data_IF_368339075030
#
_entry.id   IF_368339075030
#
_cell.length_a   1.000
_cell.length_b   1.000
_cell.length_c   1.000
_cell.angle_alpha   90.00
_cell.angle_beta   90.00
_cell.angle_gamma   90.00
#
_symmetry.space_group_name_H-M   'P 1'
#
loop_
_entity.id
_entity.type
_entity.pdbx_description
1 polymer ?
#
# COMPACT_ATOMS: atom_id res chain seq x y z
N UNK A 1 4.42 22.03 13.08
CA UNK A 1 4.72 20.84 14.09
C UNK A 1 5.39 20.07 13.72
N UNK A 2 6.62 20.02 13.96
CA UNK A 2 7.86 18.61 13.84
C UNK A 2 7.74 17.42 14.16
N UNK A 3 7.41 16.57 13.34
CA UNK A 3 6.87 15.06 13.35
C UNK A 3 7.99 13.86 13.81
N UNK A 4 8.91 14.60 12.61
CA UNK A 4 9.94 13.84 13.13
C UNK A 4 10.40 13.60 14.27
N UNK A 5 11.11 12.25 14.55
CA UNK A 5 11.27 11.91 15.72
C UNK A 5 13.03 12.18 16.02
N UNK A 6 13.29 11.75 14.83
CA UNK A 6 15.17 11.74 14.15
C UNK A 6 15.61 13.39 14.69
N UNK A 7 15.65 14.49 14.33
CA UNK A 7 15.52 15.61 14.82
C UNK A 7 15.81 16.16 16.11
N UNK A 8 15.14 15.01 17.19
CA UNK A 8 14.97 15.67 18.54
C UNK A 8 16.33 14.37 18.96
N UNK A 9 16.84 13.54 18.29
CA UNK A 9 18.08 12.72 18.81
C UNK A 9 19.12 13.53 18.60
N UNK A 10 20.30 13.41 19.64
CA UNK A 10 21.09 13.50 19.35
C UNK A 10 22.41 13.29 17.72
N UNK A 11 22.67 14.23 17.09
CA UNK A 11 22.48 13.92 15.62
C UNK A 11 24.16 13.43 15.73
N UNK A 12 24.65 13.72 16.62
CA UNK A 12 26.01 12.61 17.16
C UNK A 12 26.16 10.99 16.92
N UNK A 13 25.14 10.21 17.49
CA UNK A 13 24.91 8.94 17.35
C UNK A 13 25.35 7.84 16.60
N UNK A 14 26.63 7.08 16.86
CA UNK A 14 26.56 5.93 15.89
C UNK A 14 25.30 5.72 15.66
N UNK A 15 24.37 5.60 16.36
CA UNK A 15 23.13 4.42 16.06
C UNK A 15 22.25 5.04 15.23
N UNK A 16 22.24 6.73 14.51
CA UNK A 16 21.65 7.31 14.21
C UNK A 16 22.23 6.92 12.41
N UNK A 17 23.20 6.70 12.36
CA UNK A 17 24.24 6.60 11.09
C UNK A 17 24.34 5.53 11.01
N UNK A 18 23.76 4.67 11.85
CA UNK A 18 23.69 2.58 11.13
C UNK A 18 22.12 2.91 10.58
N UNK A 19 21.44 3.57 11.70
CA UNK A 19 19.69 3.60 10.75
C UNK A 19 19.45 4.72 9.80
N UNK A 20 20.80 5.14 9.07
CA UNK A 20 20.33 6.01 8.15
C UNK A 20 21.44 4.55 7.16
N UNK A 21 21.83 4.21 7.59
CA UNK A 21 22.93 3.10 6.29
C UNK A 21 21.70 1.88 6.30
N UNK A 22 21.12 1.42 7.19
CA UNK A 22 20.10 0.37 6.52
C UNK A 22 18.99 1.08 6.22
N UNK A 23 18.41 1.75 6.26
CA UNK A 23 17.47 3.12 6.12
C UNK A 23 17.44 3.23 3.74
N UNK A 24 19.28 3.33 4.01
CA UNK A 24 19.25 4.16 2.76
C UNK A 24 19.80 2.83 1.57
N UNK A 25 20.06 1.43 2.19
CA UNK A 25 20.41 0.01 1.94
C UNK A 25 18.96 -0.71 1.86
N UNK A 26 18.71 -0.62 2.32
CA UNK A 26 16.76 -1.75 2.24
C UNK A 26 15.77 -0.33 2.06
N UNK A 27 15.91 0.39 1.59
CA UNK A 27 14.61 1.88 1.21
C UNK A 27 13.48 1.96 2.11
N UNK A 28 13.47 2.48 3.19
CA UNK A 28 13.09 2.76 3.97
C UNK A 28 12.32 3.51 3.60
N UNK A 29 10.56 3.38 3.82
CA UNK A 29 9.88 4.29 3.14
C UNK A 29 8.84 5.08 4.48
N UNK A 30 8.52 6.39 4.52
CA UNK A 30 7.42 6.97 4.84
C UNK A 30 6.28 5.83 4.43
N UNK A 31 5.20 5.84 5.29
CA UNK A 31 3.81 5.05 4.61
C UNK A 31 2.71 5.92 5.02
N UNK A 32 2.10 6.25 4.09
CA UNK A 32 0.61 6.95 3.85
C UNK A 32 -0.53 5.73 4.03
N UNK A 33 -1.51 5.44 5.22
CA UNK A 33 -2.87 4.89 4.64
C UNK A 33 -3.94 5.40 4.43
N UNK A 34 -4.61 5.01 3.17
CA UNK A 34 -5.59 5.57 2.98
C UNK A 34 -6.78 4.09 3.14
N UNK A 35 -7.54 4.43 4.44
CA UNK A 35 -8.77 3.90 4.75
C UNK A 35 -9.84 4.00 4.02
N UNK A 36 -10.45 2.70 4.25
CA UNK A 36 -11.93 3.14 3.15
C UNK A 36 -12.66 2.11 4.09
N UNK A 37 -14.34 1.98 4.26
CA UNK A 37 -15.28 1.45 4.67
C UNK A 37 -16.70 1.65 4.05
N UNK A 38 -17.03 0.77 3.81
CA UNK A 38 -18.05 0.25 2.89
C UNK A 38 -19.13 -1.18 3.36
N UNK A 39 -20.04 -1.78 3.29
CA UNK A 39 -20.88 -2.70 3.42
C UNK A 39 -20.22 -4.21 2.67
N UNK A 40 -19.79 -3.56 1.33
CA UNK A 40 -18.88 -4.50 1.25
C UNK A 40 -18.19 -4.07 0.19
N UNK A 41 -16.46 -4.01 0.75
CA UNK A 41 -15.50 -3.74 -0.39
C UNK A 41 -15.46 -3.73 -1.86
N UNK A 42 -15.45 -5.54 -1.62
CA UNK A 42 -15.84 -5.88 -3.48
C UNK A 42 -16.38 -6.14 -4.19
N UNK A 43 -17.11 -4.69 -4.41
CA UNK A 43 -17.79 -4.30 -5.45
C UNK A 43 -17.06 -4.50 -6.36
N UNK A 44 -17.66 -4.36 -7.80
CA UNK A 44 -17.27 -3.62 -8.82
C UNK A 44 -16.57 -2.21 -9.24
N UNK A 45 -17.73 -1.65 -8.18
CA UNK A 45 -17.23 0.19 -8.31
C UNK A 45 -16.05 0.16 -7.35
N UNK A 46 -16.18 -0.15 -6.07
CA UNK A 46 -15.24 -0.07 -5.31
C UNK A 46 -14.10 -0.39 -5.75
N UNK A 47 -13.99 -1.68 -6.13
CA UNK A 47 -12.69 -2.25 -6.99
C UNK A 47 -12.02 -1.35 -8.42
N UNK A 48 -12.73 -1.24 -9.26
CA UNK A 48 -12.26 -0.04 -9.94
C UNK A 48 -11.86 1.44 -9.32
N UNK A 49 -12.47 1.80 -8.41
CA UNK A 49 -12.26 2.84 -7.54
C UNK A 49 -10.93 2.42 -6.68
N UNK A 50 -10.33 1.87 -6.58
CA UNK A 50 -9.10 1.02 -5.57
C UNK A 50 -7.90 1.71 -7.19
N UNK A 51 -8.60 0.88 -8.28
CA UNK A 51 -7.45 0.84 -9.17
C UNK A 51 -7.43 2.12 -9.94
N UNK A 52 -8.38 2.73 -9.85
CA UNK A 52 -8.24 3.71 -10.51
C UNK A 52 -7.30 4.95 -9.53
N UNK A 53 -8.00 5.22 -8.15
CA UNK A 53 -7.01 5.77 -7.47
C UNK A 53 -5.60 5.30 -7.23
N UNK A 54 -5.52 4.52 -7.13
CA UNK A 54 -3.70 3.93 -7.15
C UNK A 54 -3.10 4.37 -8.10
N UNK A 55 -3.89 3.88 -9.28
CA UNK A 55 -3.13 4.65 -11.10
C UNK A 55 -2.59 5.85 -10.73
N UNK A 56 -3.73 6.64 -10.47
CA UNK A 56 -3.82 7.79 -10.71
C UNK A 56 -2.74 8.66 -9.15
N UNK A 57 -3.15 8.20 -8.26
CA UNK A 57 -1.84 8.48 -7.64
C UNK A 57 -0.10 8.36 -7.57
N UNK A 58 -0.15 7.36 -8.10
CA UNK A 58 1.19 7.06 -8.31
C UNK A 58 1.63 7.65 -9.77
N UNK A 59 0.52 8.23 -10.94
CA UNK A 59 1.02 8.83 -11.81
C UNK A 59 1.51 10.03 -11.67
N UNK A 60 0.33 10.65 -10.47
CA UNK A 60 0.74 12.45 -10.47
C UNK A 60 1.58 12.68 -9.54
N UNK A 61 1.93 11.33 -8.56
CA UNK A 61 2.56 12.39 -7.34
C UNK A 61 3.82 10.94 -7.89
N UNK A 62 4.59 10.66 -8.67
CA UNK A 62 5.67 10.28 -9.30
C UNK A 62 7.16 10.36 -8.67
N UNK A 63 7.15 11.58 -8.25
CA UNK A 63 8.49 12.32 -8.08
C UNK A 63 8.57 12.01 -6.40
N UNK A 64 7.77 11.72 -5.44
CA UNK A 64 7.24 11.78 -4.13
C UNK A 64 7.00 10.13 -4.00
N UNK A 65 5.69 9.31 -4.91
CA UNK A 65 4.81 8.04 -4.05
C UNK A 65 6.24 7.15 -5.07
N UNK A 66 6.64 6.15 -3.89
CA UNK A 66 7.95 5.06 -4.67
C UNK A 66 6.80 3.96 -5.41
N UNK A 67 6.02 3.52 -4.22
CA UNK A 67 5.03 2.83 -4.67
C UNK A 67 3.57 2.69 -3.81
N UNK A 68 2.81 2.16 -4.74
CA UNK A 68 1.33 2.02 -3.92
C UNK A 68 1.34 0.23 -3.77
N UNK A 69 0.55 -0.19 -2.68
CA UNK A 69 0.29 -1.51 -2.23
C UNK A 69 -1.46 -1.37 -2.31
N UNK A 70 -2.19 -2.16 -2.77
CA UNK A 70 -3.41 -2.51 -2.49
C UNK A 70 -3.50 -3.68 -2.50
N UNK A 71 -5.45 -4.03 -2.30
CA UNK A 71 -5.66 -5.81 -2.65
C UNK A 71 -5.19 -5.84 -4.37
N UNK A 72 -5.41 -4.75 -5.12
CA UNK A 72 -4.69 -5.04 -6.52
C UNK A 72 -3.52 -5.10 -6.72
N UNK A 73 -2.47 -4.60 -6.49
CA UNK A 73 -1.38 -4.84 -6.21
C UNK A 73 -1.52 -6.87 -6.07
N UNK A 74 -1.72 -7.32 -4.65
CA UNK A 74 -1.88 -9.06 -4.68
C UNK A 74 -2.28 -9.50 -5.60
N UNK A 75 -3.58 -9.45 -6.52
CA UNK A 75 -4.47 -9.90 -7.78
C UNK A 75 -3.39 -9.75 -9.10
N UNK A 76 -2.87 -8.52 -9.21
CA UNK A 76 -2.06 -8.39 -10.28
C UNK A 76 -0.83 -9.07 -10.76
N UNK A 77 0.08 -9.44 -9.03
CA UNK A 77 0.88 -10.36 -9.11
C UNK A 77 0.83 -12.05 -9.42
N UNK A 78 -0.55 -12.19 -8.98
CA UNK A 78 -1.02 -13.41 -9.34
C UNK A 78 -1.53 -13.38 -10.57
N UNK A 79 -2.52 -13.07 -11.16
CA UNK A 79 -2.97 -12.80 -12.25
C UNK A 79 -1.98 -12.75 -14.12
N UNK A 80 -2.08 -13.24 -14.80
CA UNK A 80 -1.11 -13.47 -16.26
C UNK A 80 -2.29 -12.61 -17.13
N UNK A 81 -3.15 -11.88 -16.30
CA UNK A 81 -3.82 -11.52 -17.88
C UNK A 81 -4.50 -9.94 -16.98
N UNK A 82 -3.78 -8.76 -17.61
CA UNK A 82 -4.22 -7.61 -16.80
C UNK A 82 -6.06 -7.17 -17.08
N UNK A 83 -6.95 -7.83 -18.13
CA UNK A 83 -8.20 -7.30 -18.00
C UNK A 83 -8.90 -8.69 -17.26
N UNK A 84 -9.01 -8.73 -16.05
CA UNK A 84 -9.59 -9.50 -15.49
C UNK A 84 -11.37 -9.09 -15.40
N UNK A 85 -12.44 -9.85 -15.27
CA UNK A 85 -13.92 -9.87 -14.83
C UNK A 85 -13.85 -9.40 -13.36
N UNK A 86 -14.84 -9.07 -12.99
CA UNK A 86 -15.26 -8.59 -11.45
C UNK A 86 -14.88 -9.94 -11.12
N UNK A 87 -16.00 -11.16 -11.68
CA UNK A 87 -15.73 -12.42 -10.90
C UNK A 87 -14.62 -13.22 -10.67
N UNK A 88 -13.77 -13.16 -11.78
CA UNK A 88 -12.31 -13.52 -11.84
C UNK A 88 -11.57 -12.77 -11.01
N UNK A 89 -11.60 -11.40 -10.61
CA UNK A 89 -10.83 -11.38 -9.37
C UNK A 89 -11.08 -11.33 -8.19
N UNK A 90 -12.25 -11.80 -7.58
CA UNK A 90 -13.06 -12.45 -6.79
C UNK A 90 -12.45 -13.42 -6.50
N UNK A 91 -12.45 -14.06 -7.68
CA UNK A 91 -12.38 -15.79 -7.16
C UNK A 91 -10.36 -15.87 -7.00
N UNK A 92 -9.98 -15.12 -7.57
CA UNK A 92 -8.55 -14.92 -7.29
C UNK A 92 -8.13 -14.81 -5.52
N UNK A 93 -9.22 -13.38 -5.35
CA UNK A 93 -8.88 -13.19 -3.80
C UNK A 93 -9.41 -14.04 -2.82
N UNK A 94 -10.47 -15.07 -3.16
CA UNK A 94 -10.71 -15.75 -2.41
C UNK A 94 -10.17 -17.08 -2.48
N UNK A 95 -9.15 -16.99 -3.65
CA UNK A 95 -7.92 -18.21 -3.47
C UNK A 95 -7.22 -17.84 -2.57
N UNK A 96 -6.71 -16.24 -2.35
CA UNK A 96 -5.53 -16.02 -1.08
C UNK A 96 -5.13 -16.66 -0.10
N UNK A 97 -4.22 -16.65 0.10
CA UNK A 97 -3.93 -16.95 2.12
C UNK A 97 -4.51 -15.77 2.65
N UNK A 98 -5.00 -16.39 3.65
CA UNK A 98 -6.06 -14.90 4.51
C UNK A 98 -4.56 -14.25 5.02
N UNK A 99 -3.66 -14.81 5.56
CA UNK A 99 -2.72 -13.74 5.86
C UNK A 99 -2.30 -12.61 4.81
N UNK A 100 -2.14 -12.97 3.82
CA UNK A 100 -1.88 -12.29 2.22
C UNK A 100 -3.25 -11.10 2.26
N UNK A 101 -4.19 -11.66 2.14
CA UNK A 101 -5.18 -10.31 1.94
C UNK A 101 -5.63 -9.54 2.93
N UNK A 102 -5.50 -10.46 4.78
CA UNK A 102 -5.41 -9.62 5.40
C UNK A 102 -4.94 -8.32 5.58
N UNK A 103 -3.73 -8.22 4.95
CA UNK A 103 -3.02 -6.70 5.00
C UNK A 103 -3.68 -5.63 4.46
N UNK A 104 -4.71 -6.29 3.23
CA UNK A 104 -5.20 -4.81 2.58
C UNK A 104 -6.89 -4.74 3.31
N UNK A 105 -7.79 -5.82 2.81
CA UNK A 105 -8.84 -6.22 3.81
C UNK A 105 -9.28 -6.87 5.05
N UNK A 106 -10.46 -6.81 5.80
CA UNK A 106 -11.10 -7.63 6.68
C UNK A 106 -11.69 -8.53 6.21
N UNK A 107 -11.63 -9.71 7.31
CA UNK A 107 -12.63 -10.71 6.94
C UNK A 107 -13.55 -10.89 6.48
N UNK A 108 -14.55 -9.68 7.09
CA UNK A 108 -15.73 -9.09 6.61
C UNK A 108 -15.87 -8.60 5.52
N UNK A 109 -14.83 -8.31 5.18
CA UNK A 109 -14.81 -7.62 3.00
C UNK A 109 -15.68 -6.18 3.70
N UNK A 110 -15.82 -5.47 4.18
CA UNK A 110 -15.94 -4.13 5.18
C UNK A 110 -14.96 -2.84 5.09
N UNK A 111 -13.74 -3.49 5.22
CA UNK A 111 -13.28 -2.40 5.60
C UNK A 111 -11.74 -2.60 4.34
N UNK A 112 -10.78 -1.48 4.51
CA UNK A 112 -9.52 -1.86 3.26
C UNK A 112 -8.72 -0.35 3.38
N UNK A 113 -7.19 -0.94 3.04
CA UNK A 113 -6.45 -0.22 3.26
C UNK A 113 -6.00 -0.28 1.93
N UNK A 114 -5.16 0.91 1.55
CA UNK A 114 -4.52 1.66 0.49
C UNK A 114 -3.01 1.93 0.90
N UNK A 115 -1.86 1.45 0.92
CA UNK A 115 -0.65 1.60 1.57
C UNK A 115 0.37 2.79 0.24
N UNK A 116 0.55 3.53 0.46
CA UNK A 116 1.49 4.67 0.07
C UNK A 116 2.81 4.64 0.95
N UNK A 117 3.86 3.90 -0.19
CA UNK A 117 5.30 4.12 0.18
C UNK A 117 5.92 5.58 -0.36
N UNK A 118 6.29 6.31 0.48
CA UNK A 118 6.57 8.04 -0.16
C UNK A 118 8.14 7.69 0.10
N UNK A 119 8.80 8.64 -0.67
CA UNK A 119 10.28 9.18 -0.32
C UNK A 119 10.57 9.65 0.98
N UNK A 120 11.34 9.19 2.21
CA UNK A 120 11.22 9.55 3.31
C UNK A 120 11.61 11.27 2.98
N UNK A 121 11.23 11.94 3.49
CA UNK A 121 11.59 13.49 3.39
C UNK A 121 11.99 14.10 4.52
#
# INVERSE_FOLDING_TARGET
VETDIETFMPQDMDALEDMHVVRDTVGSTDQIAIYMKADNILTEENINWIQTKSKEIEEKYDEIVVKVNSIDTLVENLSSNENLSHKEYIDIIDTLPKKMSSMFINDEKTEAVILLSIEHL
#
